data_IF_738037629148
#
_entry.id   IF_738037629148
#
_cell.length_a   1.000
_cell.length_b   1.000
_cell.length_c   1.000
_cell.angle_alpha   90.00
_cell.angle_beta   90.00
_cell.angle_gamma   90.00
#
_symmetry.space_group_name_H-M   'P 1'
#
loop_
_entity.id
_entity.type
_entity.pdbx_description
1 polymer ?
#
# COMPACT_ATOMS: atom_id res chain seq x y z
N UNK A 1 -108.88 29.05 87.42
CA UNK A 1 -108.69 27.59 87.05
C UNK A 1 -110.06 26.95 86.02
N UNK A 2 -110.39 26.66 85.10
CA UNK A 2 -108.88 26.55 83.77
C UNK A 2 -109.66 27.05 82.75
N UNK A 3 -108.75 27.18 81.63
CA UNK A 3 -108.61 28.04 80.25
C UNK A 3 -108.95 26.45 79.73
N UNK A 4 -110.25 26.75 78.33
CA UNK A 4 -109.91 26.02 76.99
C UNK A 4 -110.98 26.36 76.24
N UNK A 5 -110.95 27.04 74.68
CA UNK A 5 -110.41 26.78 73.71
C UNK A 5 -110.60 27.57 72.10
N UNK A 6 -109.48 27.75 71.81
CA UNK A 6 -109.82 28.67 70.25
C UNK A 6 -110.28 27.37 69.61
N UNK A 7 -111.04 27.65 68.35
CA UNK A 7 -111.52 27.18 67.17
C UNK A 7 -110.68 26.56 66.49
N UNK A 8 -110.04 25.46 65.99
CA UNK A 8 -109.21 24.99 64.99
C UNK A 8 -109.13 24.96 64.24
N UNK A 9 -108.38 25.75 63.45
CA UNK A 9 -108.14 26.63 62.05
C UNK A 9 -108.15 25.01 60.35
N UNK A 10 -109.25 24.81 60.20
CA UNK A 10 -109.19 23.49 59.36
C UNK A 10 -108.35 23.66 58.13
N UNK A 11 -107.53 24.89 58.06
CA UNK A 11 -107.09 25.51 56.73
C UNK A 11 -105.47 24.98 57.01
N UNK A 12 -105.06 24.92 58.28
CA UNK A 12 -103.39 25.26 58.47
C UNK A 12 -103.10 23.56 57.95
N UNK A 13 -103.66 22.48 57.83
CA UNK A 13 -102.68 21.30 57.44
C UNK A 13 -102.38 21.98 55.85
N UNK A 14 -103.47 22.38 55.31
CA UNK A 14 -103.26 22.45 53.51
C UNK A 14 -102.18 23.45 53.50
N UNK A 15 -102.28 24.78 54.19
CA UNK A 15 -101.43 25.77 53.95
C UNK A 15 -99.93 25.20 54.32
N UNK A 16 -99.33 24.60 55.78
CA UNK A 16 -98.38 24.16 55.79
C UNK A 16 -97.77 22.35 54.72
N UNK A 17 -98.77 21.94 54.24
CA UNK A 17 -98.63 21.13 52.50
C UNK A 17 -98.03 22.20 51.41
N UNK A 18 -98.79 22.85 51.42
CA UNK A 18 -97.95 23.75 49.82
C UNK A 18 -96.73 24.87 50.67
N UNK A 19 -96.74 24.92 51.48
CA UNK A 19 -95.51 25.49 52.15
C UNK A 19 -94.22 24.82 52.09
N UNK A 20 -94.45 23.37 52.56
CA UNK A 20 -93.65 21.84 52.30
C UNK A 20 -93.20 21.89 50.13
N UNK A 21 -94.67 22.05 49.71
CA UNK A 21 -94.01 22.17 48.38
C UNK A 21 -93.41 22.88 47.76
N UNK A 22 -93.87 24.25 47.92
CA UNK A 22 -92.48 25.43 47.93
C UNK A 22 -91.55 24.96 48.21
N UNK A 23 -91.17 24.52 49.29
CA UNK A 23 -89.74 24.13 50.12
C UNK A 23 -89.35 23.36 49.10
N UNK A 24 -89.61 22.02 49.34
CA UNK A 24 -89.59 21.28 47.73
C UNK A 24 -89.07 21.50 46.52
N UNK A 25 -89.72 22.09 46.02
CA UNK A 25 -89.90 23.18 44.43
C UNK A 25 -88.44 23.94 44.49
N UNK A 26 -88.36 24.66 45.72
CA UNK A 26 -87.04 25.87 45.58
C UNK A 26 -85.90 24.46 45.84
N UNK A 27 -85.68 24.00 46.63
CA UNK A 27 -84.81 22.55 47.04
C UNK A 27 -84.55 21.72 44.97
N UNK A 28 -85.32 21.52 44.69
CA UNK A 28 -85.51 20.82 43.20
C UNK A 28 -84.59 22.00 41.92
N UNK A 29 -85.17 22.86 42.11
CA UNK A 29 -84.76 24.26 41.52
C UNK A 29 -82.87 24.42 41.59
N UNK A 30 -83.05 24.39 42.72
CA UNK A 30 -81.39 24.47 43.38
C UNK A 30 -80.29 23.59 43.11
N UNK A 31 -81.11 22.48 42.78
CA UNK A 31 -80.44 21.19 42.53
C UNK A 31 -80.30 21.05 41.32
N UNK A 32 -81.02 21.65 40.27
CA UNK A 32 -81.22 21.20 38.89
C UNK A 32 -79.88 22.69 38.32
N UNK A 33 -79.89 23.70 39.29
CA UNK A 33 -79.23 24.86 38.91
C UNK A 33 -77.73 24.46 39.11
N UNK A 34 -77.47 24.20 40.27
CA UNK A 34 -76.46 23.47 40.90
C UNK A 34 -75.99 22.36 39.33
N UNK A 35 -76.95 21.54 38.72
CA UNK A 35 -76.25 20.41 38.03
C UNK A 35 -75.88 20.97 36.88
N UNK A 36 -76.97 22.28 36.17
CA UNK A 36 -76.61 23.13 34.82
C UNK A 36 -75.34 23.59 35.00
N UNK A 37 -74.74 24.44 35.89
CA UNK A 37 -73.91 24.85 36.53
C UNK A 37 -72.34 24.13 36.42
N UNK A 38 -72.26 22.86 36.89
CA UNK A 38 -71.52 21.65 36.56
C UNK A 38 -71.22 21.16 35.28
N UNK A 39 -72.57 20.96 34.74
CA UNK A 39 -72.33 20.23 33.44
C UNK A 39 -72.00 21.38 32.00
N UNK A 40 -72.04 22.59 32.91
CA UNK A 40 -71.17 23.97 31.84
C UNK A 40 -69.60 23.55 31.56
N UNK A 41 -68.96 22.80 29.88
CA UNK A 41 -67.77 22.66 29.79
C UNK A 41 -66.85 24.08 30.02
N UNK A 42 -65.47 23.54 31.03
CA UNK A 42 -64.91 24.84 30.95
C UNK A 42 -64.14 25.62 29.87
N UNK A 43 -64.91 26.96 29.54
CA UNK A 43 -64.74 27.73 29.02
C UNK A 43 -63.05 28.09 28.24
N UNK A 44 -61.99 27.59 29.42
CA UNK A 44 -60.96 27.85 29.32
C UNK A 44 -60.27 26.29 28.95
N UNK A 45 -60.87 25.55 28.97
CA UNK A 45 -60.18 24.51 28.66
C UNK A 45 -60.91 23.64 27.07
N UNK A 46 -61.59 24.50 26.77
CA UNK A 46 -62.18 24.35 24.93
C UNK A 46 -61.08 25.28 24.49
N UNK A 47 -60.68 26.36 25.00
CA UNK A 47 -59.91 27.37 24.42
C UNK A 47 -58.46 26.62 23.80
N UNK A 48 -57.82 25.94 24.91
CA UNK A 48 -56.80 25.32 24.92
C UNK A 48 -56.37 24.04 24.25
N UNK A 49 -57.71 23.56 24.13
CA UNK A 49 -57.98 22.18 23.31
C UNK A 49 -57.67 22.84 21.82
N UNK A 50 -58.44 23.48 21.50
CA UNK A 50 -59.09 24.22 20.01
C UNK A 50 -57.41 24.84 19.39
N UNK A 51 -56.81 25.52 20.40
CA UNK A 51 -55.00 25.93 20.42
C UNK A 51 -54.50 25.25 19.56
N UNK A 52 -54.30 23.71 20.42
CA UNK A 52 -53.66 22.52 20.91
C UNK A 52 -53.90 22.16 19.07
N UNK A 53 -55.29 21.95 19.15
CA UNK A 53 -55.80 21.58 17.49
C UNK A 53 -55.59 22.24 16.15
N UNK A 54 -54.91 23.33 16.34
CA UNK A 54 -54.36 24.52 15.71
C UNK A 54 -53.18 24.31 14.79
N UNK A 55 -52.44 23.97 16.71
CA UNK A 55 -50.88 23.86 16.14
C UNK A 55 -50.59 22.54 15.40
N UNK A 56 -51.39 21.63 15.92
CA UNK A 56 -51.17 20.17 15.50
C UNK A 56 -51.34 20.09 13.86
N UNK A 57 -52.82 20.99 13.55
CA UNK A 57 -53.44 21.00 12.10
C UNK A 57 -52.07 22.31 11.51
N UNK A 58 -51.76 23.33 11.59
CA UNK A 58 -50.26 23.61 11.18
C UNK A 58 -49.35 22.82 10.95
N UNK A 59 -48.83 21.72 12.28
CA UNK A 59 -47.97 21.30 11.64
C UNK A 59 -47.45 20.26 10.67
N UNK A 60 -49.06 19.39 10.62
CA UNK A 60 -49.38 18.23 9.64
C UNK A 60 -49.49 18.85 8.40
N UNK A 61 -49.79 20.43 8.12
CA UNK A 61 -50.13 20.96 7.21
C UNK A 61 -48.42 21.55 6.44
N UNK A 62 -47.98 21.79 7.03
CA UNK A 62 -46.59 21.84 6.92
C UNK A 62 -45.31 21.26 6.62
N UNK A 63 -45.80 19.85 7.06
CA UNK A 63 -44.96 18.40 6.86
C UNK A 63 -45.98 17.15 5.67
N UNK A 64 -47.04 18.08 5.22
CA UNK A 64 -48.57 17.22 4.83
C UNK A 64 -48.41 16.03 4.58
N UNK A 65 -48.38 16.23 5.72
CA UNK A 65 -49.07 14.76 6.83
C UNK A 65 -50.05 14.59 7.30
N UNK A 66 -50.93 13.95 8.02
CA UNK A 66 -52.60 13.64 8.79
C UNK A 66 -51.83 13.68 10.60
N UNK A 67 -52.36 14.76 11.29
CA UNK A 67 -52.17 15.26 12.63
C UNK A 67 -51.70 13.97 13.41
N UNK A 68 -52.39 12.45 13.21
CA UNK A 68 -52.03 11.42 13.97
C UNK A 68 -50.54 10.88 13.29
N UNK A 69 -50.23 11.39 12.45
CA UNK A 69 -48.82 10.89 12.42
C UNK A 69 -47.80 11.40 12.53
N UNK A 70 -48.02 12.72 12.87
CA UNK A 70 -46.93 13.82 13.67
C UNK A 70 -45.82 12.90 14.27
N UNK A 71 -46.14 12.44 15.24
CA UNK A 71 -45.58 11.44 16.34
C UNK A 71 -44.69 10.84 15.69
N UNK A 72 -45.07 9.75 14.92
CA UNK A 72 -44.09 8.91 13.67
C UNK A 72 -43.06 9.81 12.63
N UNK A 73 -43.66 10.78 12.44
CA UNK A 73 -42.70 11.78 11.55
C UNK A 73 -41.54 12.48 12.14
N UNK A 74 -41.82 13.02 13.87
CA UNK A 74 -40.82 13.67 14.56
C UNK A 74 -40.02 12.36 14.84
N UNK A 75 -40.45 10.83 14.68
CA UNK A 75 -39.43 10.23 15.26
C UNK A 75 -38.46 9.63 13.89
N UNK A 76 -39.12 9.60 13.15
CA UNK A 76 -37.94 9.80 11.62
C UNK A 76 -37.10 10.74 11.74
N UNK A 77 -37.74 11.93 11.73
CA UNK A 77 -36.62 13.53 11.54
C UNK A 77 -35.81 13.64 12.37
N UNK A 78 -36.08 12.94 13.73
CA UNK A 78 -35.34 12.88 14.86
C UNK A 78 -34.03 11.76 14.79
N UNK A 79 -34.21 10.28 14.09
CA UNK A 79 -34.00 9.18 14.00
C UNK A 79 -32.60 10.05 12.38
N UNK A 80 -33.38 10.61 11.68
CA UNK A 80 -32.71 11.34 10.66
C UNK A 80 -31.52 12.16 11.04
N UNK A 81 -31.64 13.74 11.83
CA UNK A 81 -30.78 13.96 11.83
C UNK A 81 -29.67 13.49 13.08
N UNK A 82 -30.48 12.47 13.74
CA UNK A 82 -29.18 11.86 14.61
C UNK A 82 -28.17 11.29 13.97
N UNK A 83 -28.42 10.77 12.83
CA UNK A 83 -27.64 9.83 11.85
C UNK A 83 -26.75 11.06 11.11
N UNK A 84 -27.03 12.28 10.63
CA UNK A 84 -26.11 13.32 10.21
C UNK A 84 -25.28 13.78 10.93
N UNK A 85 -25.79 13.88 12.26
CA UNK A 85 -24.54 14.43 13.27
C UNK A 85 -23.73 13.30 13.88
N UNK A 86 -24.11 12.23 13.69
CA UNK A 86 -23.07 10.64 14.06
C UNK A 86 -22.23 11.06 12.70
N UNK A 87 -22.59 11.08 11.47
CA UNK A 87 -21.67 10.70 10.44
C UNK A 87 -21.21 12.22 9.97
N UNK A 88 -21.12 13.69 10.25
CA UNK A 88 -20.19 14.90 10.48
C UNK A 88 -19.30 14.04 11.65
N UNK A 89 -19.37 13.69 13.10
CA UNK A 89 -18.42 13.29 14.10
C UNK A 89 -17.43 12.42 13.11
N UNK A 90 -18.20 11.52 12.44
CA UNK A 90 -16.98 10.33 12.00
C UNK A 90 -16.07 10.70 11.16
N UNK A 91 -16.85 11.60 10.21
CA UNK A 91 -16.22 12.24 8.72
C UNK A 91 -14.79 12.80 9.50
N UNK A 92 -15.07 13.90 10.36
CA UNK A 92 -14.31 14.39 11.16
C UNK A 92 -12.94 13.34 11.74
N UNK A 93 -13.65 12.87 12.34
CA UNK A 93 -12.56 11.61 12.96
C UNK A 93 -11.53 10.86 12.17
N UNK A 94 -12.12 10.46 10.68
CA UNK A 94 -11.36 10.19 9.54
C UNK A 94 -10.20 11.12 8.98
N UNK A 95 -11.07 12.16 9.03
CA UNK A 95 -9.98 12.71 8.55
C UNK A 95 -8.93 13.56 9.32
N UNK A 96 -9.11 13.43 10.91
CA UNK A 96 -7.61 13.70 11.72
C UNK A 96 -6.96 12.03 11.53
N UNK A 97 -7.66 11.09 11.53
CA UNK A 97 -6.71 9.77 11.60
C UNK A 97 -6.00 9.77 10.12
N UNK A 98 -6.87 10.12 9.13
CA UNK A 98 -5.90 10.30 7.79
C UNK A 98 -4.80 11.64 7.73
N UNK A 99 -4.83 12.61 8.36
CA UNK A 99 -4.23 13.43 8.11
C UNK A 99 -2.67 12.91 9.13
N UNK A 100 -3.12 12.22 10.58
CA UNK A 100 -2.06 11.68 11.04
C UNK A 100 -1.40 10.44 10.46
N UNK A 101 -2.03 9.40 10.26
CA UNK A 101 -1.39 8.22 9.05
C UNK A 101 -0.69 9.29 8.00
N UNK A 102 -1.04 9.92 7.66
CA UNK A 102 0.22 10.67 6.18
C UNK A 102 0.89 11.40 6.54
N UNK A 103 1.17 12.12 8.36
CA UNK A 103 2.22 12.52 8.54
C UNK A 103 3.39 11.37 9.00
N UNK A 104 2.83 10.60 9.89
CA UNK A 104 3.33 9.08 10.08
C UNK A 104 4.30 8.52 8.76
N UNK A 105 3.59 8.25 7.41
CA UNK A 105 4.14 7.58 6.20
C UNK A 105 5.17 8.77 6.17
N UNK A 106 5.09 10.15 5.82
CA UNK A 106 5.96 11.58 5.41
C UNK A 106 7.38 11.37 5.85
N UNK A 107 7.20 11.15 7.54
CA UNK A 107 8.48 10.83 8.45
C UNK A 107 8.75 9.24 8.37
N UNK A 108 8.53 8.66 8.04
CA UNK A 108 9.00 7.31 7.18
C UNK A 108 9.32 7.01 6.23
N UNK A 109 9.13 7.79 4.95
CA UNK A 109 9.48 7.99 3.70
C UNK A 109 10.81 8.77 3.64
N UNK A 110 10.63 10.28 4.07
CA UNK A 110 12.00 11.06 4.71
C UNK A 110 13.15 10.35 5.25
N UNK A 111 13.24 9.04 6.23
CA UNK A 111 14.13 8.08 6.70
C UNK A 111 14.44 7.48 5.54
N UNK A 112 13.78 6.88 4.76
CA UNK A 112 13.77 6.04 3.71
C UNK A 112 14.46 6.56 2.84
N UNK A 113 14.34 7.71 1.89
CA UNK A 113 14.76 8.94 1.25
C UNK A 113 16.38 8.71 1.78
N UNK A 114 16.38 9.31 3.07
CA UNK A 114 18.08 9.02 3.60
C UNK A 114 18.78 8.07 3.67
N UNK A 115 18.13 7.17 3.66
CA UNK A 115 18.83 5.34 4.08
C UNK A 115 19.42 4.94 2.36
N UNK A 116 18.10 5.44 1.59
CA UNK A 116 18.48 5.44 0.27
C UNK A 116 19.66 6.06 -0.97
N UNK A 117 19.62 7.20 -0.66
CA UNK A 117 21.05 8.29 -0.73
C UNK A 117 22.24 7.69 -0.28
N UNK A 118 22.40 7.75 0.80
CA UNK A 118 23.59 7.21 1.54
C UNK A 118 23.92 5.82 0.97
N UNK A 119 23.06 5.01 0.71
CA UNK A 119 23.18 3.52 -0.21
C UNK A 119 23.53 3.50 -1.33
N UNK A 120 23.12 4.32 -2.09
CA UNK A 120 23.31 4.70 -3.36
C UNK A 120 24.55 5.21 -4.07
N UNK A 121 24.75 5.97 -2.93
CA UNK A 121 26.20 6.61 -2.82
C UNK A 121 27.49 5.66 -2.57
N UNK A 122 26.93 4.64 -1.84
CA UNK A 122 28.24 3.62 -1.30
C UNK A 122 28.64 2.77 -2.79
N UNK A 123 26.83 2.59 -3.53
CA UNK A 123 26.94 1.34 -4.29
C UNK A 123 27.94 2.00 -5.51
N UNK A 124 27.30 3.28 -5.73
CA UNK A 124 27.86 3.82 -6.90
C UNK A 124 29.86 4.46 -6.91
N UNK A 125 30.33 4.43 -5.51
CA UNK A 125 31.19 4.18 -5.70
C UNK A 125 32.13 2.97 -5.72
N UNK A 126 31.32 1.83 -5.03
CA UNK A 126 31.74 0.92 -4.71
C UNK A 126 31.52 -0.05 -6.20
N UNK A 127 30.69 0.18 -7.47
CA UNK A 127 30.73 -0.23 -8.66
C UNK A 127 32.10 0.59 -9.47
N UNK A 128 31.95 1.70 -9.02
CA UNK A 128 32.97 2.89 -9.93
C UNK A 128 34.81 1.93 -9.69
N UNK A 129 35.39 1.61 -8.42
CA UNK A 129 36.53 1.14 -8.25
C UNK A 129 36.51 -0.48 -8.96
N UNK A 130 35.39 -0.90 -9.32
CA UNK A 130 35.29 -2.26 -10.49
C UNK A 130 35.11 -1.86 -11.63
N UNK A 131 35.24 -0.67 -12.21
CA UNK A 131 34.74 -0.67 -13.66
C UNK A 131 35.93 -0.81 -14.42
N UNK A 132 37.41 0.26 -14.09
CA UNK A 132 38.65 0.53 -14.48
C UNK A 132 39.34 -0.57 -15.16
N UNK A 133 39.18 -1.82 -14.11
CA UNK A 133 39.76 -3.30 -14.25
C UNK A 133 39.43 -4.23 -15.12
N UNK A 134 37.84 -3.62 -15.91
CA UNK A 134 36.85 -4.27 -16.69
C UNK A 134 37.23 -3.68 -17.84
N UNK A 135 38.32 -2.67 -18.34
CA UNK A 135 38.12 -1.74 -19.69
C UNK A 135 37.09 -0.86 -19.56
N UNK A 136 36.34 -0.52 -18.47
CA UNK A 136 34.90 0.64 -18.15
C UNK A 136 35.78 1.71 -17.77
N UNK A 137 37.16 2.61 -17.70
CA UNK A 137 37.47 3.21 -17.10
C UNK A 137 36.38 4.97 -17.73
N UNK A 138 35.96 4.82 -18.72
CA UNK A 138 35.57 5.89 -19.26
C UNK A 138 33.70 5.77 -18.69
N UNK A 139 33.61 4.54 -18.40
CA UNK A 139 31.67 4.36 -17.94
C UNK A 139 31.68 4.98 -16.58
N UNK A 140 30.67 5.22 -16.57
CA UNK A 140 29.88 6.49 -14.95
C UNK A 140 28.80 5.28 -14.74
N UNK A 141 28.80 4.46 -13.56
CA UNK A 141 27.39 3.84 -13.15
C UNK A 141 27.15 5.08 -12.30
N UNK A 142 25.68 5.39 -11.80
CA UNK A 142 25.21 5.96 -11.09
C UNK A 142 23.54 5.03 -10.54
N UNK A 143 23.21 5.41 -9.33
CA UNK A 143 22.25 5.09 -8.47
C UNK A 143 21.58 6.04 -8.30
N UNK A 144 20.21 6.48 -8.84
CA UNK A 144 19.57 7.69 -8.93
C UNK A 144 18.67 7.86 -7.77
N UNK A 145 18.43 8.51 -6.91
CA UNK A 145 17.21 8.49 -6.44
C UNK A 145 16.40 9.65 -6.23
N UNK A 146 15.55 9.84 -6.85
CA UNK A 146 14.25 11.01 -7.35
C UNK A 146 13.26 10.78 -6.65
N UNK A 147 12.59 12.14 -6.20
CA UNK A 147 11.08 11.69 -5.29
C UNK A 147 10.22 11.51 -6.62
N UNK A 148 9.43 11.22 -6.12
CA UNK A 148 8.08 11.04 -6.76
C UNK A 148 7.11 12.41 -6.21
N UNK A 149 5.99 12.34 -7.44
CA UNK A 149 5.11 12.91 -7.12
C UNK A 149 3.95 12.41 -5.73
N UNK A 150 3.07 13.41 -5.28
CA UNK A 150 2.47 12.30 -3.78
C UNK A 150 0.79 11.38 -4.81
N UNK A 151 0.79 11.63 -5.66
CA UNK A 151 0.05 11.01 -6.34
C UNK A 151 0.75 9.54 -6.82
N UNK A 152 2.24 9.40 -7.27
CA UNK A 152 2.90 8.10 -7.04
C UNK A 152 3.54 7.59 -5.93
N UNK A 153 2.87 8.09 -4.49
CA UNK A 153 3.72 7.67 -3.07
C UNK A 153 2.67 6.09 -2.90
N UNK A 154 3.02 5.45 -2.24
CA UNK A 154 2.99 3.78 -1.93
C UNK A 154 3.90 3.41 -1.17
N UNK A 155 3.72 1.86 -1.23
CA UNK A 155 4.12 0.82 0.12
C UNK A 155 5.81 1.31 -0.23
N UNK A 156 5.88 1.53 -1.95
CA UNK A 156 7.25 1.54 -1.71
C UNK A 156 8.22 2.99 -1.43
N UNK A 157 7.54 3.87 -0.93
CA UNK A 157 7.64 4.92 -0.05
C UNK A 157 7.68 6.03 -1.24
N UNK A 158 8.44 7.65 -1.56
CA UNK A 158 8.24 8.70 -2.10
C UNK A 158 9.35 8.88 -3.03
N UNK A 159 10.22 7.94 -3.24
CA UNK A 159 11.18 8.32 -4.10
C UNK A 159 11.24 7.04 -5.02
N UNK A 160 11.65 7.38 -6.33
CA UNK A 160 11.97 6.46 -7.87
C UNK A 160 13.64 6.31 -7.82
N UNK A 161 13.67 5.06 -7.69
CA UNK A 161 15.46 4.58 -7.62
C UNK A 161 15.78 3.81 -8.83
N UNK A 162 16.59 4.66 -9.78
CA UNK A 162 16.63 4.33 -11.21
C UNK A 162 18.61 3.55 -11.15
N UNK A 163 19.00 2.69 -11.93
CA UNK A 163 20.34 2.27 -12.32
C UNK A 163 20.77 2.71 -13.61
N UNK A 164 21.52 3.51 -13.50
CA UNK A 164 21.99 4.74 -14.72
C UNK A 164 23.10 4.74 -15.44
N UNK A 165 23.53 4.28 -16.68
CA UNK A 165 24.95 4.18 -16.82
C UNK A 165 24.98 5.19 -17.80
N UNK A 166 26.62 5.55 -18.23
CA UNK A 166 27.12 6.72 -19.23
C UNK A 166 28.20 5.43 -19.47
N UNK A 167 28.10 5.21 -21.10
CA UNK A 167 29.18 4.22 -21.57
C UNK A 167 30.35 5.28 -21.93
N UNK A 168 29.98 6.54 -22.58
CA UNK A 168 31.36 7.69 -22.95
C UNK A 168 31.27 9.15 -21.77
N UNK A 169 32.36 9.18 -21.66
CA UNK A 169 32.74 10.83 -21.37
C UNK A 169 31.60 11.33 -22.12
N UNK A 170 31.21 12.37 -21.16
CA UNK A 170 30.44 13.61 -21.38
C UNK A 170 28.72 13.05 -22.37
N UNK A 171 28.37 11.47 -22.08
CA UNK A 171 27.05 11.51 -22.33
C UNK A 171 26.36 11.39 -20.58
N UNK A 172 25.33 11.88 -21.22
CA UNK A 172 24.01 11.91 -20.08
C UNK A 172 23.85 9.64 -19.72
N UNK A 173 23.58 10.19 -18.32
CA UNK A 173 23.55 8.19 -17.78
C UNK A 173 21.89 8.00 -18.45
N UNK A 174 21.96 6.96 -19.07
CA UNK A 174 20.56 6.33 -19.44
C UNK A 174 20.84 4.59 -18.48
N UNK A 175 19.61 4.59 -18.90
CA UNK A 175 18.48 2.87 -18.04
C UNK A 175 19.97 1.78 -18.78
N UNK A 176 20.53 1.42 -17.51
CA UNK A 176 21.14 0.21 -17.69
C UNK A 176 21.02 -0.49 -19.04
N UNK A 177 19.58 -1.02 -19.14
CA UNK A 177 19.03 -2.15 -20.18
C UNK A 177 19.05 -1.76 -21.83
N UNK A 178 19.74 0.18 -21.91
CA UNK A 178 19.77 0.47 -23.25
C UNK A 178 21.35 0.91 -23.80
N UNK A 179 22.00 0.68 -22.45
CA UNK A 179 23.44 1.50 -22.66
C UNK A 179 24.46 0.68 -23.57
N UNK A 180 24.75 -0.12 -23.86
CA UNK A 180 25.43 -0.92 -24.87
C UNK A 180 25.87 -2.03 -26.00
N UNK A 181 26.83 -2.60 -26.05
CA UNK A 181 27.06 -3.77 -27.06
C UNK A 181 26.94 -4.90 -25.92
N UNK A 182 26.81 -5.97 -26.29
CA UNK A 182 26.21 -7.34 -25.24
C UNK A 182 27.97 -7.58 -24.48
N UNK A 183 28.80 -7.72 -24.39
CA UNK A 183 30.43 -7.49 -23.97
C UNK A 183 30.03 -7.10 -23.02
N UNK A 184 29.99 -5.16 -22.88
CA UNK A 184 30.01 -4.17 -22.54
C UNK A 184 29.12 -4.25 -21.68
N UNK A 185 27.73 -4.73 -21.19
CA UNK A 185 26.91 -4.77 -20.23
C UNK A 185 27.46 -5.82 -19.53
N UNK A 186 27.44 -6.98 -20.34
CA UNK A 186 27.65 -8.17 -19.41
C UNK A 186 28.88 -7.91 -18.47
N UNK A 187 30.63 -7.35 -18.74
CA UNK A 187 31.10 -6.91 -17.66
C UNK A 187 30.53 -5.65 -16.48
N UNK A 188 29.80 -4.92 -17.10
CA UNK A 188 29.25 -4.16 -15.64
C UNK A 188 28.03 -4.53 -15.20
N UNK A 189 27.65 -6.30 -15.24
CA UNK A 189 26.50 -6.46 -14.70
C UNK A 189 27.66 -7.61 -14.16
N UNK A 190 29.19 -8.44 -14.57
CA UNK A 190 30.01 -8.38 -13.72
C UNK A 190 30.20 -7.82 -12.36
N UNK A 191 30.98 -6.35 -12.63
CA UNK A 191 30.89 -5.47 -11.62
C UNK A 191 29.96 -5.08 -10.64
N UNK A 192 28.57 -5.35 -11.24
CA UNK A 192 27.54 -5.09 -9.84
C UNK A 192 27.23 -6.27 -8.96
N UNK A 193 27.47 -7.32 -9.85
CA UNK A 193 27.69 -8.95 -9.31
C UNK A 193 28.51 -9.19 -8.28
N UNK A 194 29.76 -8.33 -8.39
CA UNK A 194 31.09 -8.37 -7.76
C UNK A 194 30.79 -7.63 -6.22
N UNK A 195 30.05 -6.36 -6.69
CA UNK A 195 29.37 -5.18 -5.49
C UNK A 195 28.38 -5.89 -4.58
N UNK A 196 27.31 -6.56 -4.96
CA UNK A 196 26.22 -6.70 -4.42
C UNK A 196 25.82 -8.74 -4.35
N UNK A 197 27.06 -9.40 -4.09
CA UNK A 197 26.97 -10.67 -4.70
C UNK A 197 26.54 -11.03 -2.66
N UNK A 198 27.16 -10.63 -1.84
CA UNK A 198 26.32 -10.86 -0.35
C UNK A 198 25.25 -11.28 -0.47
N UNK A 199 24.06 -10.58 -0.88
CA UNK A 199 22.84 -10.49 -0.91
C UNK A 199 22.00 -11.64 -2.06
N UNK A 200 22.56 -11.90 -3.05
CA UNK A 200 21.77 -12.53 -4.27
C UNK A 200 21.08 -14.15 -3.76
N UNK A 201 19.99 -13.97 -3.79
CA UNK A 201 18.87 -15.35 -3.57
C UNK A 201 19.38 -16.24 -4.47
N UNK A 202 19.61 -15.61 -5.67
CA UNK A 202 19.90 -16.75 -7.15
C UNK A 202 21.22 -17.71 -6.72
N UNK A 203 20.71 -18.73 -7.18
CA UNK A 203 21.98 -20.02 -6.93
C UNK A 203 23.15 -20.00 -8.22
N UNK A 204 22.62 -19.78 -9.16
CA UNK A 204 23.07 -20.00 -10.38
C UNK A 204 23.44 -18.41 -10.94
N UNK A 205 24.57 -18.25 -11.74
CA UNK A 205 24.49 -16.92 -12.94
C UNK A 205 25.25 -17.47 -14.01
N UNK A 206 24.65 -17.34 -15.31
CA UNK A 206 25.26 -17.36 -16.51
C UNK A 206 26.02 -16.20 -16.92
N UNK A 207 26.78 -16.23 -17.29
CA UNK A 207 27.40 -15.15 -18.05
C UNK A 207 27.90 -15.71 -19.92
N UNK A 208 27.40 -15.11 -20.74
CA UNK A 208 27.94 -15.06 -22.08
C UNK A 208 28.71 -14.07 -22.21
N UNK A 209 29.51 -14.04 -23.63
CA UNK A 209 30.28 -12.69 -24.02
C UNK A 209 31.17 -11.85 -23.25
N UNK A 210 31.36 -12.45 -22.00
CA UNK A 210 31.74 -11.20 -20.57
C UNK A 210 33.49 -11.01 -20.83
N UNK A 211 34.13 -11.81 -21.76
CA UNK A 211 35.47 -11.58 -22.32
C UNK A 211 35.64 -11.51 -23.80
N UNK A 212 34.08 -10.69 -24.37
CA UNK A 212 33.87 -10.23 -25.58
C UNK A 212 34.50 -9.29 -26.06
N UNK A 213 35.71 -8.50 -26.78
CA UNK A 213 36.93 -7.62 -27.45
C UNK A 213 37.28 -7.32 -26.37
N UNK A 214 37.90 -8.11 -25.33
CA UNK A 214 38.66 -7.80 -24.59
C UNK A 214 39.78 -8.96 -24.32
N UNK A 215 41.39 -8.92 -24.08
CA UNK A 215 42.29 -9.73 -23.96
C UNK A 215 43.54 -9.43 -22.78
N UNK A 216 44.52 -10.25 -22.77
CA UNK A 216 45.41 -10.39 -21.88
C UNK A 216 45.17 -10.01 -20.43
N UNK A 217 45.57 -8.62 -19.60
CA UNK A 217 45.49 -8.25 -18.39
C UNK A 217 43.99 -7.84 -18.35
N UNK A 218 42.96 -7.44 -19.13
CA UNK A 218 41.61 -7.47 -19.16
C UNK A 218 40.61 -8.60 -18.83
N UNK A 219 41.03 -9.51 -19.59
CA UNK A 219 40.64 -10.94 -19.17
C UNK A 219 41.05 -11.69 -18.15
N UNK A 220 42.22 -11.79 -17.59
CA UNK A 220 42.84 -11.37 -16.49
C UNK A 220 41.83 -11.11 -15.26
N UNK A 221 41.29 -10.63 -15.59
CA UNK A 221 40.89 -9.54 -14.34
C UNK A 221 39.01 -10.21 -14.22
N UNK A 222 38.75 -10.00 -15.41
CA UNK A 222 37.46 -10.63 -16.05
C UNK A 222 37.68 -12.07 -15.11
N UNK A 223 38.62 -12.71 -15.29
CA UNK A 223 38.54 -14.04 -14.77
C UNK A 223 38.39 -14.43 -12.71
N UNK A 224 39.23 -12.66 -12.81
CA UNK A 224 39.35 -13.09 -11.02
C UNK A 224 37.92 -12.61 -10.55
N UNK A 225 37.25 -11.59 -11.28
CA UNK A 225 36.02 -11.13 -10.70
C UNK A 225 35.32 -12.31 -11.00
N UNK A 226 35.20 -13.10 -11.88
CA UNK A 226 34.14 -14.33 -11.97
C UNK A 226 34.09 -15.49 -10.96
N UNK A 227 35.44 -15.57 -10.47
CA UNK A 227 35.99 -16.44 -9.51
C UNK A 227 35.50 -15.87 -8.11
N UNK A 228 35.58 -14.81 -7.52
CA UNK A 228 35.09 -13.74 -6.77
C UNK A 228 33.32 -13.82 -6.51
N UNK A 229 33.16 -14.30 -7.80
CA UNK A 229 31.41 -14.17 -7.63
C UNK A 229 31.34 -15.33 -7.39
N UNK A 230 32.15 -16.24 -7.68
CA UNK A 230 31.70 -18.30 -7.85
C UNK A 230 31.72 -18.38 -6.14
N UNK A 231 32.51 -17.87 -5.35
CA UNK A 231 32.85 -18.01 -3.87
C UNK A 231 32.03 -18.10 -3.03
N UNK A 232 30.66 -17.30 -4.09
CA UNK A 232 29.20 -17.46 -3.03
C UNK A 232 28.00 -17.48 -4.22
N UNK A 233 28.42 -17.94 -5.06
CA UNK A 233 27.08 -18.82 -6.23
C UNK A 233 27.79 -19.52 -7.35
N UNK A 234 27.10 -20.40 -7.61
CA UNK A 234 27.80 -21.18 -8.86
C UNK A 234 27.53 -19.97 -10.07
N UNK A 235 28.46 -19.86 -10.95
CA UNK A 235 28.93 -19.41 -12.12
C UNK A 235 29.39 -20.42 -13.32
N UNK A 236 28.53 -19.91 -14.37
CA UNK A 236 28.71 -20.85 -15.94
C UNK A 236 28.90 -19.72 -16.08
N UNK A 237 29.94 -19.63 -17.28
CA UNK A 237 31.07 -18.81 -18.04
C UNK A 237 31.57 -19.67 -19.48
N UNK A 238 30.73 -19.10 -20.38
CA UNK A 238 30.99 -19.23 -22.04
C UNK A 238 31.93 -18.39 -22.42
N UNK A 239 33.44 -18.71 -22.94
CA UNK A 239 34.89 -18.13 -23.04
C UNK A 239 35.51 -19.27 -23.98
N UNK A 240 36.21 -18.07 -24.46
CA UNK A 240 37.54 -18.36 -25.38
C UNK A 240 38.75 -17.73 -25.22
N UNK A 241 38.51 -17.16 -24.07
CA UNK A 241 39.97 -16.68 -23.18
C UNK A 241 40.48 -17.75 -22.27
N UNK A 242 41.94 -17.96 -22.58
CA UNK A 242 42.42 -18.91 -21.79
C UNK A 242 42.80 -18.33 -20.12
N UNK A 243 42.87 -16.94 -19.95
CA UNK A 243 43.14 -16.34 -18.77
C UNK A 243 41.78 -16.11 -17.86
N UNK A 244 40.45 -16.42 -18.58
CA UNK A 244 39.31 -16.97 -17.83
C UNK A 244 38.68 -17.91 -17.50
N UNK A 245 39.53 -19.21 -18.48
CA UNK A 245 39.10 -20.60 -18.14
C UNK A 245 40.18 -21.39 -17.09
N UNK A 246 41.24 -20.77 -16.95
CA UNK A 246 41.56 -20.68 -15.97
C UNK A 246 41.45 -20.28 -14.76
N UNK A 247 40.64 -19.93 -14.73
CA UNK A 247 40.24 -19.56 -13.28
C UNK A 247 38.99 -20.45 -12.66
N UNK A 248 38.50 -21.26 -13.69
CA UNK A 248 37.17 -22.03 -13.57
C UNK A 248 37.27 -22.93 -12.28
N UNK A 249 36.91 -23.25 -11.87
CA UNK A 249 36.90 -24.99 -10.94
C UNK A 249 36.63 -26.14 -11.32
N UNK A 250 35.80 -25.49 -12.65
CA UNK A 250 35.70 -26.82 -13.36
C UNK A 250 35.74 -26.15 -14.92
N UNK A 251 36.34 -27.39 -15.71
CA UNK A 251 36.46 -26.94 -17.23
C UNK A 251 35.53 -27.79 -18.18
N UNK A 252 34.83 -27.23 -18.87
CA UNK A 252 34.42 -28.17 -19.97
C UNK A 252 34.58 -27.34 -21.19
N UNK A 253 34.58 -28.78 -22.26
CA UNK A 253 35.06 -28.17 -23.13
C UNK A 253 33.92 -28.96 -24.50
N UNK A 254 33.73 -27.57 -25.20
CA UNK A 254 32.45 -27.60 -26.35
C UNK A 254 33.06 -27.85 -27.73
N UNK A 255 32.99 -29.33 -28.55
CA UNK A 255 33.01 -29.86 -29.96
C UNK A 255 32.29 -30.06 -30.45
N UNK A 256 32.45 -29.79 -31.79
CA UNK A 256 31.45 -30.05 -32.72
C UNK A 256 32.20 -31.98 -33.88
N UNK A 257 31.50 -33.06 -33.40
CA UNK A 257 31.86 -33.75 -33.88
C UNK A 257 31.26 -34.18 -34.70
N UNK A 258 31.04 -34.90 -36.59
CA UNK A 258 30.10 -35.22 -37.57
C UNK A 258 30.01 -37.07 -37.01
N UNK A 259 28.87 -37.10 -36.78
CA UNK A 259 28.24 -38.31 -37.08
C UNK A 259 26.91 -39.15 -37.86
N UNK A 260 27.47 -39.69 -38.51
CA UNK A 260 26.47 -40.13 -39.65
C UNK A 260 25.99 -39.01 -40.58
N UNK A 261 26.87 -38.03 -40.62
CA UNK A 261 26.41 -36.85 -41.70
C UNK A 261 25.75 -35.95 -41.79
N UNK A 262 25.72 -35.59 -40.18
CA UNK A 262 25.48 -35.03 -39.15
C UNK A 262 26.20 -33.83 -38.19
N UNK A 263 26.13 -32.76 -38.19
CA UNK A 263 26.85 -32.44 -37.17
C UNK A 263 26.25 -31.66 -35.85
N UNK A 264 27.46 -32.85 -35.17
CA UNK A 264 26.73 -32.75 -33.40
C UNK A 264 27.73 -32.29 -32.36
N UNK A 265 27.18 -31.32 -31.34
CA UNK A 265 28.23 -30.52 -30.54
C UNK A 265 27.87 -31.29 -29.31
N UNK A 266 29.00 -32.04 -28.93
CA UNK A 266 29.19 -32.42 -27.35
C UNK A 266 29.72 -31.75 -26.33
N UNK A 267 29.92 -31.88 -25.43
CA UNK A 267 29.93 -31.58 -24.26
C UNK A 267 30.81 -32.24 -23.08
N UNK A 268 32.30 -31.91 -22.85
CA UNK A 268 32.98 -32.97 -22.30
C UNK A 268 33.74 -32.21 -20.85
N UNK A 269 33.87 -33.11 -19.83
CA UNK A 269 34.74 -32.55 -18.81
C UNK A 269 35.74 -32.50 -18.99
N UNK A 270 37.13 -31.81 -18.72
CA UNK A 270 38.63 -31.65 -18.79
C UNK A 270 38.80 -32.20 -17.61
N UNK A 271 39.63 -33.48 -17.11
CA UNK A 271 40.52 -33.70 -16.36
C UNK A 271 41.84 -32.96 -16.09
N UNK A 272 42.41 -32.68 -15.17
CA UNK A 272 43.52 -32.09 -14.95
C UNK A 272 44.87 -31.81 -16.24
N UNK A 273 44.80 -33.03 -16.91
CA UNK A 273 46.02 -32.76 -17.92
C UNK A 273 45.09 -32.79 -19.10
N UNK A 274 44.13 -32.86 -19.41
CA UNK A 274 43.36 -32.46 -20.58
C UNK A 274 42.97 -30.64 -20.13
N UNK A 275 42.60 -30.26 -19.59
CA UNK A 275 42.89 -28.95 -18.80
C UNK A 275 43.61 -28.13 -19.33
N UNK A 276 45.24 -28.41 -18.47
CA UNK A 276 46.10 -28.12 -19.39
C UNK A 276 46.86 -27.71 -20.61
N UNK A 277 46.18 -28.85 -21.59
CA UNK A 277 46.57 -29.07 -22.90
C UNK A 277 45.42 -28.34 -23.65
N UNK A 278 44.71 -28.11 -22.81
CA UNK A 278 43.61 -27.04 -23.37
C UNK A 278 43.56 -25.83 -23.53
N UNK A 279 44.13 -25.36 -22.39
CA UNK A 279 44.61 -24.06 -22.33
C UNK A 279 45.55 -23.74 -23.08
N UNK A 280 46.28 -24.63 -23.15
CA UNK A 280 47.56 -24.45 -24.12
C UNK A 280 47.58 -24.38 -25.60
N UNK A 281 46.32 -25.29 -25.99
CA UNK A 281 45.58 -24.77 -27.40
C UNK A 281 45.10 -23.39 -27.53
N UNK A 282 44.29 -23.19 -26.75
CA UNK A 282 43.76 -21.76 -26.41
C UNK A 282 44.71 -20.89 -26.33
N UNK A 283 45.94 -20.87 -26.34
CA UNK A 283 47.10 -20.03 -25.98
C UNK A 283 47.77 -20.15 -27.53
N UNK A 284 48.31 -20.87 -27.89
CA UNK A 284 48.82 -20.75 -29.37
C UNK A 284 48.11 -21.58 -30.29
N UNK A 285 46.68 -21.45 -30.32
CA UNK A 285 46.06 -22.28 -31.70
C UNK A 285 46.39 -23.86 -31.98
N UNK A 286 46.39 -24.01 -32.96
CA UNK A 286 46.56 -25.52 -33.26
C UNK A 286 47.37 -26.03 -33.05
N UNK A 287 48.65 -26.09 -33.18
CA UNK A 287 49.94 -26.42 -32.57
C UNK A 287 50.02 -26.25 -31.14
N UNK A 288 49.95 -27.04 -30.26
CA UNK A 288 50.57 -27.14 -29.42
C UNK A 288 52.17 -26.94 -28.77
N UNK A 289 52.84 -26.26 -28.25
CA UNK A 289 54.44 -26.47 -28.31
C UNK A 289 54.78 -25.97 -26.56
N UNK A 290 55.57 -26.46 -26.08
CA UNK A 290 56.07 -26.61 -24.89
C UNK A 290 55.61 -25.13 -24.18
N UNK A 291 56.34 -24.45 -24.83
CA UNK A 291 56.64 -22.62 -24.22
C UNK A 291 55.03 -22.59 -23.77
N UNK A 292 53.78 -22.72 -24.61
CA UNK A 292 52.69 -22.56 -24.81
C UNK A 292 51.72 -23.95 -23.10
N UNK A 293 52.57 -25.05 -22.61
CA UNK A 293 52.40 -25.48 -22.06
C UNK A 293 52.72 -25.06 -20.73
N UNK A 294 53.79 -24.46 -20.46
CA UNK A 294 54.67 -23.77 -19.61
C UNK A 294 53.76 -22.23 -18.90
N UNK A 295 52.84 -21.49 -20.01
CA UNK A 295 52.52 -20.84 -19.95
C UNK A 295 50.90 -20.72 -19.29
N UNK A 296 50.28 -22.09 -19.97
CA UNK A 296 49.53 -22.60 -19.17
C UNK A 296 49.26 -23.26 -17.72
N UNK A 297 50.58 -23.52 -17.59
CA UNK A 297 50.70 -24.28 -16.29
C UNK A 297 50.99 -22.78 -15.57
N UNK A 298 51.40 -21.50 -15.77
CA UNK A 298 51.67 -20.57 -15.00
C UNK A 298 49.98 -19.72 -14.74
N UNK A 299 49.04 -20.11 -15.56
CA UNK A 299 47.66 -19.68 -15.73
C UNK A 299 47.15 -20.41 -14.72
N UNK A 300 46.90 -21.69 -14.80
CA UNK A 300 46.97 -22.42 -13.78
C UNK A 300 46.88 -22.76 -12.46
N UNK A 301 48.13 -22.00 -12.36
CA UNK A 301 49.00 -21.98 -10.63
C UNK A 301 48.52 -20.71 -10.33
N UNK A 302 48.35 -19.58 -11.07
CA UNK A 302 47.55 -18.42 -10.43
C UNK A 302 46.09 -18.39 -9.95
N UNK A 303 45.28 -19.73 -10.72
CA UNK A 303 44.18 -19.52 -10.81
C UNK A 303 43.00 -19.47 -9.13
#
# INVERSE_FOLDING_TARGET
SPRAGEPDNLAAPAIAALERAEEALAEAEMALSRLAAEAEADPRRLEQTEERLFALRAAARKHAVAPAELPGLLDELAARLASLESGAVEVERLAAAATAARGAFTEAAKRLTKARREAAERLTRAVARELPPLRLDKARFVAEVAPVEETGWGPGGADSVRFLVATNPGQEPGPLARVASGGELSRLMLALKVVLASGSAVPTLVFDEVDSGVGGATAAAVGERLARVAEQVQVLVVTHSPQVAARGAAHMRVAKAVARGRASTGVEPLDTRARREEIARMLAGETITEAARAAADDLLATA
#
